data_IF_884639156795
#
_entry.id   IF_884639156795
#
_cell.length_a   1.000
_cell.length_b   1.000
_cell.length_c   1.000
_cell.angle_alpha   90.00
_cell.angle_beta   90.00
_cell.angle_gamma   90.00
#
_symmetry.space_group_name_H-M   'P 1'
#
loop_
_entity.id
_entity.type
_entity.pdbx_description
1 polymer ?
#
# COMPACT_ATOMS: atom_id res chain seq x y z
N UNK A 1 7.71 -58.41 -48.07
CA UNK A 1 7.32 -60.17 -47.88
C UNK A 1 6.92 -60.29 -46.91
N UNK A 2 5.86 -60.41 -46.66
CA UNK A 2 5.00 -61.55 -45.97
C UNK A 2 5.06 -61.45 -44.15
N UNK A 3 3.79 -61.09 -43.95
CA UNK A 3 3.49 -61.32 -42.50
C UNK A 3 2.74 -62.91 -42.78
N UNK A 4 2.00 -63.61 -41.84
CA UNK A 4 0.75 -63.40 -40.69
C UNK A 4 1.02 -64.38 -39.45
N UNK A 5 0.39 -63.97 -39.08
CA UNK A 5 -0.87 -64.64 -37.54
C UNK A 5 0.40 -65.21 -36.68
N UNK A 6 0.33 -65.11 -35.16
CA UNK A 6 -1.03 -65.24 -34.06
C UNK A 6 -1.71 -66.70 -33.71
N UNK A 7 -1.61 -66.99 -32.31
CA UNK A 7 -2.62 -67.41 -31.97
C UNK A 7 -2.27 -67.70 -30.25
N UNK A 8 -3.31 -67.77 -29.03
CA UNK A 8 -3.58 -67.67 -27.95
C UNK A 8 -3.12 -68.73 -27.19
N UNK A 9 -2.91 -68.27 -26.19
CA UNK A 9 -3.67 -69.22 -24.59
C UNK A 9 -2.97 -68.48 -23.35
N UNK A 10 -4.18 -68.29 -22.65
CA UNK A 10 -4.45 -67.85 -21.81
C UNK A 10 -3.64 -68.77 -20.26
N UNK A 11 -3.49 -68.31 -19.33
CA UNK A 11 -3.23 -68.54 -17.57
C UNK A 11 -3.78 -67.30 -16.98
N UNK A 12 -4.89 -67.48 -16.33
CA UNK A 12 -5.67 -66.58 -14.96
C UNK A 12 -4.15 -66.56 -13.86
N UNK A 13 -4.07 -65.39 -13.04
CA UNK A 13 -3.83 -65.03 -11.75
C UNK A 13 -4.15 -63.93 -11.59
N UNK A 14 -5.41 -63.79 -10.71
CA UNK A 14 -5.80 -63.02 -10.01
C UNK A 14 -5.27 -62.72 -9.06
N UNK A 15 -4.92 -61.05 -8.98
CA UNK A 15 -4.03 -60.53 -8.04
C UNK A 15 -4.72 -58.67 -7.51
N UNK A 16 -5.43 -58.88 -7.06
CA UNK A 16 -5.86 -57.82 -5.96
C UNK A 16 -4.70 -56.87 -6.20
N UNK A 17 -4.73 -55.58 -6.29
CA UNK A 17 -3.94 -54.42 -5.89
C UNK A 17 -4.41 -53.21 -6.01
N UNK A 18 -5.25 -52.79 -4.82
CA UNK A 18 -5.69 -51.30 -4.26
C UNK A 18 -5.68 -50.08 -5.90
N UNK A 19 -7.21 -49.35 -6.10
CA UNK A 19 -7.18 -48.66 -6.00
C UNK A 19 -6.70 -47.34 -5.42
N UNK A 20 -5.66 -46.46 -5.23
CA UNK A 20 -5.19 -45.24 -4.77
C UNK A 20 -6.05 -44.41 -5.06
N UNK A 21 -6.78 -43.99 -4.94
CA UNK A 21 -7.71 -43.15 -5.31
C UNK A 21 -7.07 -41.17 -4.53
N UNK A 22 -5.82 -41.33 -5.35
CA UNK A 22 -5.18 -40.26 -4.72
C UNK A 22 -6.20 -38.77 -4.84
N UNK A 23 -6.09 -38.86 -3.72
CA UNK A 23 -6.74 -36.81 -3.47
C UNK A 23 -5.43 -35.81 -4.00
N UNK A 24 -6.04 -35.28 -5.05
CA UNK A 24 -5.26 -34.64 -5.66
C UNK A 24 -5.64 -33.43 -4.88
N UNK A 25 -5.24 -33.02 -3.57
CA UNK A 25 -5.29 -31.54 -3.08
C UNK A 25 -5.20 -30.75 -3.61
N UNK A 26 -6.09 -30.05 -4.86
CA UNK A 26 -5.56 -28.60 -5.20
C UNK A 26 -5.07 -27.68 -4.71
N UNK A 27 -3.35 -27.81 -4.80
CA UNK A 27 -2.72 -26.62 -4.16
C UNK A 27 -3.33 -25.84 -4.57
N UNK A 28 -3.92 -24.91 -3.68
CA UNK A 28 -4.22 -23.36 -4.16
C UNK A 28 -2.78 -22.47 -4.42
N UNK A 29 -2.56 -22.52 -6.02
CA UNK A 29 -1.53 -21.37 -6.03
C UNK A 29 -1.77 -20.31 -5.26
N UNK A 30 -1.29 -19.63 -4.76
CA UNK A 30 -1.41 -18.24 -3.94
C UNK A 30 -1.57 -17.73 -5.32
N UNK A 31 -2.56 -17.04 -5.60
CA UNK A 31 -2.81 -16.03 -6.82
C UNK A 31 -1.58 -14.92 -6.56
N UNK A 32 -0.97 -14.95 -7.58
CA UNK A 32 0.10 -13.76 -7.53
C UNK A 32 -0.64 -12.46 -7.79
N UNK A 33 -1.20 -11.61 -6.57
CA UNK A 33 -2.18 -10.87 -6.33
C UNK A 33 -2.30 -10.04 -7.77
N UNK A 34 -2.98 -9.71 -8.26
CA UNK A 34 -3.16 -8.85 -9.11
C UNK A 34 -3.21 -7.69 -8.77
N UNK A 35 -2.25 -6.58 -9.44
CA UNK A 35 -1.69 -5.44 -8.81
C UNK A 35 -2.84 -4.13 -8.10
N UNK A 36 -2.79 -3.98 -7.05
CA UNK A 36 -3.57 -3.30 -6.57
C UNK A 36 -4.68 -1.76 -6.99
N UNK A 37 -5.25 -1.97 -7.73
CA UNK A 37 -6.34 -0.80 -8.69
C UNK A 37 -5.77 0.65 -8.29
N UNK A 38 -5.05 1.27 -9.33
CA UNK A 38 -4.78 2.56 -8.62
C UNK A 38 -4.90 3.01 -10.14
N UNK A 39 -5.58 4.19 -10.08
CA UNK A 39 -6.23 5.18 -11.38
C UNK A 39 -6.41 6.65 -11.41
N UNK A 40 -5.84 7.54 -12.26
CA UNK A 40 -5.93 9.13 -12.28
C UNK A 40 -6.38 9.43 -13.41
N UNK A 41 -7.35 10.69 -12.97
CA UNK A 41 -8.19 11.19 -14.54
C UNK A 41 -7.96 12.53 -14.03
N UNK A 42 -7.50 13.96 -14.19
CA UNK A 42 -7.23 14.87 -14.02
C UNK A 42 -6.78 15.34 -12.56
N UNK A 43 -8.21 15.71 -11.76
CA UNK A 43 -7.63 16.71 -10.49
C UNK A 43 -7.87 15.28 -9.25
N UNK A 44 -8.55 14.03 -10.17
CA UNK A 44 -8.58 13.25 -8.81
C UNK A 44 -8.24 11.80 -9.25
N UNK A 45 -7.71 10.73 -8.36
CA UNK A 45 -7.20 9.83 -8.07
C UNK A 45 -8.13 8.64 -7.34
N UNK A 46 -7.79 7.07 -7.72
CA UNK A 46 -7.89 6.26 -6.92
C UNK A 46 -6.86 5.45 -6.56
N UNK A 47 -7.46 4.81 -5.52
CA UNK A 47 -6.33 3.55 -5.12
C UNK A 47 -7.16 2.84 -3.66
N UNK A 48 -7.30 1.46 -4.57
CA UNK A 48 -7.82 0.71 -3.81
C UNK A 48 -6.44 -0.35 -2.98
N UNK A 49 -6.67 -0.99 -1.94
CA UNK A 49 -5.51 -1.52 -0.84
C UNK A 49 -5.96 -3.10 -1.30
N UNK A 50 -4.96 -4.21 -0.89
CA UNK A 50 -5.69 -5.69 -0.84
C UNK A 50 -6.47 -6.37 -0.37
N UNK A 51 -7.11 -5.29 0.77
CA UNK A 51 -8.42 -5.68 1.25
C UNK A 51 -9.79 -5.43 0.19
N UNK A 52 -9.20 -4.82 -0.72
CA UNK A 52 -10.17 -4.22 -1.99
C UNK A 52 -10.97 -2.81 -1.14
N UNK A 53 -11.07 -2.63 -0.40
CA UNK A 53 -11.12 -0.69 0.51
C UNK A 53 -10.63 -0.18 -0.93
N UNK A 54 -11.78 0.78 -1.28
CA UNK A 54 -10.71 1.73 -2.16
C UNK A 54 -11.27 3.41 -1.51
N UNK A 55 -9.85 4.18 -2.26
CA UNK A 55 -9.90 5.75 -1.74
C UNK A 55 -10.13 6.31 -2.87
N UNK A 56 -11.21 6.81 -3.18
CA UNK A 56 -11.14 8.02 -3.78
C UNK A 56 -10.60 9.31 -3.70
N UNK A 57 -9.97 10.05 -4.41
CA UNK A 57 -9.04 11.53 -3.91
C UNK A 57 -9.49 12.70 -4.93
N UNK A 58 -9.91 13.58 -4.33
CA UNK A 58 -10.45 14.68 -5.34
C UNK A 58 -9.56 16.06 -4.56
N UNK A 59 -8.45 17.00 -5.23
CA UNK A 59 -8.00 18.09 -5.46
C UNK A 59 -8.59 19.35 -5.63
N UNK A 60 -8.07 20.68 -5.35
CA UNK A 60 -7.91 21.75 -6.38
C UNK A 60 -7.13 21.68 -8.18
N UNK A 61 -7.67 22.49 -8.46
CA UNK A 61 -6.97 22.19 -9.67
C UNK A 61 -5.32 22.88 -10.06
N UNK A 62 -4.61 22.13 -10.72
CA UNK A 62 -3.33 22.31 -11.10
C UNK A 62 -3.16 23.50 -11.67
N UNK A 63 -2.22 24.05 -10.93
CA UNK A 63 -1.50 25.55 -11.22
C UNK A 63 -2.97 26.87 -11.10
N UNK A 64 -3.80 26.25 -10.65
CA UNK A 64 -5.12 27.13 -10.32
C UNK A 64 -4.15 28.03 -9.01
N UNK A 65 -5.27 29.16 -8.55
CA UNK A 65 -5.02 29.78 -7.34
C UNK A 65 -5.40 29.69 -6.30
N UNK A 66 -5.98 28.29 -6.17
CA UNK A 66 -6.56 27.98 -4.98
C UNK A 66 -5.50 27.10 -4.03
N UNK A 67 -5.64 27.61 -2.69
CA UNK A 67 -4.42 27.37 -1.71
C UNK A 67 -5.09 25.74 -1.66
N UNK A 68 -4.16 24.62 -1.18
CA UNK A 68 -4.99 23.20 -1.05
C UNK A 68 -5.96 22.72 -0.69
N UNK A 69 -6.88 22.17 -1.13
CA UNK A 69 -7.66 21.64 -1.18
C UNK A 69 -8.07 20.32 -1.32
N UNK A 70 -8.86 19.34 -0.40
CA UNK A 70 -9.22 17.97 -0.79
C UNK A 70 -10.29 17.15 -0.20
N UNK A 71 -10.66 16.36 -1.00
CA UNK A 71 -12.00 15.52 -0.75
C UNK A 71 -11.34 14.03 -0.70
N UNK A 72 -11.67 13.49 0.28
CA UNK A 72 -11.38 11.63 0.12
C UNK A 72 -12.73 11.26 0.32
N UNK A 73 -12.87 10.23 -0.90
CA UNK A 73 -14.03 9.06 -0.43
C UNK A 73 -13.79 7.98 0.05
N UNK A 74 -14.15 7.61 1.16
CA UNK A 74 -13.61 5.46 1.52
C UNK A 74 -14.74 5.03 1.15
N UNK A 75 -14.80 3.76 0.84
CA UNK A 75 -15.77 2.66 0.51
C UNK A 75 -14.76 1.04 1.06
N UNK A 76 -15.66 0.26 1.94
CA UNK A 76 -15.01 -0.73 2.03
C UNK A 76 -15.51 -1.85 1.23
N UNK A 77 -14.78 -2.69 0.66
CA UNK A 77 -16.05 -3.67 -0.04
C UNK A 77 -16.96 -4.52 0.63
N UNK A 78 -17.64 -5.42 -0.12
CA UNK A 78 -19.11 -6.12 0.31
C UNK A 78 -20.27 -5.49 0.29
N UNK A 79 -21.53 -5.91 -0.13
CA UNK A 79 -22.64 -5.36 -0.03
C UNK A 79 -22.73 -4.10 1.06
N UNK A 80 -23.70 -3.38 0.80
CA UNK A 80 -24.22 -2.62 1.68
C UNK A 80 -23.28 -1.49 2.18
N UNK A 81 -21.74 -1.88 1.72
CA UNK A 81 -21.01 -0.55 2.69
C UNK A 81 -20.79 1.02 2.28
N UNK A 82 -21.22 1.66 3.31
CA UNK A 82 -21.22 2.99 2.96
C UNK A 82 -20.09 3.82 1.93
N UNK A 83 -20.28 5.06 1.40
CA UNK A 83 -19.18 6.02 1.21
C UNK A 83 -18.92 7.20 2.82
N UNK A 84 -17.89 6.89 3.04
CA UNK A 84 -17.27 7.69 3.75
C UNK A 84 -16.48 8.69 3.42
N UNK A 85 -16.87 10.41 3.40
CA UNK A 85 -16.46 11.43 3.02
C UNK A 85 -15.64 12.51 3.88
N UNK A 86 -14.22 12.73 3.59
CA UNK A 86 -13.74 13.44 4.68
C UNK A 86 -13.46 14.71 3.90
N UNK A 87 -12.82 15.92 4.19
CA UNK A 87 -12.46 17.21 4.14
C UNK A 87 -10.68 17.10 4.50
N UNK A 88 -10.48 17.80 3.78
CA UNK A 88 -9.08 18.59 4.30
C UNK A 88 -8.21 20.09 3.31
N UNK A 89 -8.21 20.93 4.28
CA UNK A 89 -7.65 22.05 3.79
C UNK A 89 -6.09 22.54 4.21
N UNK A 90 -5.45 22.93 3.63
CA UNK A 90 -4.15 23.26 3.83
C UNK A 90 -4.34 24.99 3.95
N UNK A 91 -3.53 25.95 5.28
CA UNK A 91 -3.36 27.19 5.13
C UNK A 91 -2.08 27.40 5.66
N UNK A 92 -1.21 28.38 5.58
CA UNK A 92 -0.13 28.89 6.70
C UNK A 92 -0.78 29.57 7.14
N UNK A 93 -1.81 29.89 7.70
CA UNK A 93 -2.40 30.09 8.99
C UNK A 93 -3.12 29.21 9.82
N UNK A 94 -3.83 29.42 11.10
CA UNK A 94 -4.01 28.41 11.86
C UNK A 94 -5.06 27.77 11.65
N UNK A 95 -5.16 26.33 11.64
CA UNK A 95 -6.05 25.82 11.03
C UNK A 95 -8.07 26.20 11.43
N UNK A 96 -8.52 26.50 10.65
CA UNK A 96 -10.31 26.51 11.02
C UNK A 96 -10.68 25.42 11.69
N UNK A 97 -11.68 26.37 12.94
CA UNK A 97 -12.43 25.41 13.93
C UNK A 97 -13.64 25.04 13.31
N UNK A 98 -13.94 25.19 11.97
CA UNK A 98 -15.26 24.42 11.25
C UNK A 98 -14.95 25.26 9.96
N UNK A 99 -15.29 24.31 8.89
CA UNK A 99 -15.64 24.40 7.77
C UNK A 99 -17.00 24.69 7.17
N UNK A 100 -17.30 24.82 6.18
CA UNK A 100 -18.71 25.16 5.29
C UNK A 100 -18.21 24.89 3.90
N UNK A 101 -18.93 23.42 3.30
CA UNK A 101 -18.62 23.01 1.76
C UNK A 101 -19.94 23.35 1.33
N UNK A 102 -19.94 23.77 0.09
CA UNK A 102 -21.01 24.08 -0.52
C UNK A 102 -20.31 23.37 -2.08
N UNK A 103 -21.73 22.77 -2.97
CA UNK A 103 -21.75 21.94 -4.13
C UNK A 103 -23.02 22.19 -4.70
N UNK A 104 -23.13 23.13 -6.12
CA UNK A 104 -24.30 23.09 -6.45
C UNK A 104 -25.63 23.28 -5.50
N UNK A 105 -26.49 23.18 -5.45
CA UNK A 105 -27.32 23.08 -4.32
C UNK A 105 -27.22 22.61 -3.02
N UNK A 106 -26.45 21.69 -2.59
CA UNK A 106 -25.93 21.19 -1.63
C UNK A 106 -24.74 22.68 -0.82
N UNK A 107 -24.87 22.71 0.57
CA UNK A 107 -24.53 23.54 1.61
C UNK A 107 -24.45 22.25 2.86
N UNK A 108 -23.29 22.81 3.73
CA UNK A 108 -23.01 21.88 4.34
C UNK A 108 -22.39 22.69 5.58
N UNK A 109 -22.63 23.53 6.35
CA UNK A 109 -21.95 24.72 7.10
C UNK A 109 -21.26 23.64 8.48
N UNK A 110 -21.04 23.82 9.54
CA UNK A 110 -20.30 23.51 10.91
C UNK A 110 -19.66 22.09 10.69
N UNK A 111 -19.10 21.73 9.87
CA UNK A 111 -18.02 20.65 9.58
C UNK A 111 -16.81 20.71 10.57
N UNK A 112 -16.94 20.11 11.92
CA UNK A 112 -15.73 20.35 12.70
C UNK A 112 -14.65 19.20 12.70
N UNK A 113 -13.50 19.76 13.38
CA UNK A 113 -11.90 18.66 13.76
C UNK A 113 -11.11 18.91 12.42
N UNK A 114 -9.90 18.52 12.46
CA UNK A 114 -8.80 18.59 11.07
C UNK A 114 -9.35 18.03 9.95
N UNK A 115 -10.06 16.91 10.17
CA UNK A 115 -10.22 16.45 9.15
C UNK A 115 -11.83 16.06 9.03
N UNK A 116 -12.67 17.04 8.59
CA UNK A 116 -13.88 16.92 8.77
C UNK A 116 -14.51 16.04 7.90
N UNK A 117 -15.54 15.28 8.74
CA UNK A 117 -15.99 14.23 7.90
C UNK A 117 -17.96 14.80 7.76
N UNK A 118 -18.18 14.44 6.28
CA UNK A 118 -19.60 15.13 5.93
C UNK A 118 -20.41 13.72 6.44
N UNK A 119 -22.24 14.48 7.04
CA UNK A 119 -22.38 13.68 7.68
C UNK A 119 -23.50 12.23 7.14
N UNK A 120 -23.44 10.89 7.44
CA UNK A 120 -23.68 10.26 6.51
C UNK A 120 -24.85 10.45 5.86
N UNK A 121 -25.74 10.98 6.24
CA UNK A 121 -27.35 11.23 5.76
C UNK A 121 -27.01 12.39 4.54
N UNK A 122 -26.41 12.65 4.37
CA UNK A 122 -25.97 14.26 3.51
C UNK A 122 -25.07 13.17 2.02
N UNK A 123 -24.44 12.66 2.41
CA UNK A 123 -23.39 11.23 1.14
C UNK A 123 -24.16 11.21 -0.30
N UNK A 124 -25.57 10.75 0.51
CA UNK A 124 -25.76 10.33 -1.39
C UNK A 124 -26.29 11.84 -1.97
N UNK A 125 -26.96 13.10 -1.43
CA UNK A 125 -27.19 14.44 -1.96
C UNK A 125 -25.60 14.70 -2.21
N UNK A 126 -24.77 15.00 -1.29
CA UNK A 126 -23.27 15.19 -2.26
C UNK A 126 -22.52 14.56 -3.30
N UNK A 127 -22.66 13.07 -3.73
CA UNK A 127 -22.70 12.49 -4.67
C UNK A 127 -23.27 12.87 -5.54
N UNK A 128 -24.94 13.17 -6.10
CA UNK A 128 -25.27 13.58 -6.96
C UNK A 128 -25.17 15.13 -7.36
N UNK A 129 -24.84 16.15 -6.42
CA UNK A 129 -24.24 17.38 -6.81
C UNK A 129 -22.74 17.69 -7.18
N UNK A 130 -22.09 16.50 -6.73
CA UNK A 130 -20.43 16.42 -7.54
C UNK A 130 -20.21 15.99 -8.97
N UNK A 131 -21.13 15.14 -9.10
CA UNK A 131 -21.41 14.43 -10.48
C UNK A 131 -22.18 15.26 -12.19
N UNK A 132 -22.60 16.52 -10.96
CA UNK A 132 -23.26 17.75 -11.80
C UNK A 132 -22.83 18.58 -12.14
N UNK A 133 -21.63 19.10 -10.84
CA UNK A 133 -21.10 20.67 -11.22
C UNK A 133 -19.59 20.27 -11.64
N UNK A 134 -19.08 21.69 -11.81
CA UNK A 134 -17.32 21.42 -12.29
C UNK A 134 -16.94 21.98 -11.08
N UNK A 135 -17.17 22.41 -9.99
CA UNK A 135 -16.13 22.57 -8.77
C UNK A 135 -17.15 22.67 -7.50
N UNK A 136 -16.17 22.68 -6.25
CA UNK A 136 -17.21 22.57 -5.28
C UNK A 136 -16.32 23.92 -4.41
N UNK A 137 -16.78 24.74 -2.96
CA UNK A 137 -16.06 25.87 -2.71
C UNK A 137 -16.21 24.84 -0.68
N UNK A 138 -15.10 25.34 -0.07
CA UNK A 138 -14.51 24.69 1.08
C UNK A 138 -14.53 26.33 1.47
N UNK A 139 -15.19 26.92 2.96
CA UNK A 139 -15.23 28.08 3.33
C UNK A 139 -14.99 27.93 4.52
N UNK A 140 -13.74 28.76 5.02
CA UNK A 140 -14.13 29.39 6.60
C UNK A 140 -13.75 30.75 6.81
N UNK A 141 -14.58 31.73 7.83
CA UNK A 141 -14.81 32.76 7.90
C UNK A 141 -14.73 33.38 6.01
N UNK A 142 -13.67 34.24 6.00
CA UNK A 142 -12.66 34.84 4.62
C UNK A 142 -11.88 33.92 4.43
N UNK A 143 -11.48 32.86 4.25
CA UNK A 143 -10.90 31.67 3.68
C UNK A 143 -11.81 30.94 2.86
N UNK A 144 -11.28 30.88 1.69
CA UNK A 144 -12.35 30.01 0.39
C UNK A 144 -10.94 29.60 0.10
N UNK A 145 -11.55 28.11 -0.25
CA UNK A 145 -10.68 27.35 -1.30
C UNK A 145 -11.48 26.35 -2.24
N UNK A 146 -10.90 26.05 -3.48
CA UNK A 146 -11.89 25.62 -4.66
C UNK A 146 -11.23 24.04 -4.96
N UNK A 147 -12.32 23.26 -4.60
CA UNK A 147 -12.22 22.05 -5.03
C UNK A 147 -12.77 21.60 -6.54
N UNK A 148 -11.57 21.33 -7.32
CA UNK A 148 -11.93 20.82 -8.63
C UNK A 148 -13.10 19.64 -8.99
N UNK A 149 -13.57 19.40 -9.57
CA UNK A 149 -14.79 18.24 -10.13
C UNK A 149 -13.90 17.74 -11.29
N UNK A 150 -12.85 18.40 -11.48
CA UNK A 150 -12.76 17.48 -13.13
C UNK A 150 -11.89 16.16 -12.61
N UNK A 151 -12.79 14.93 -13.18
CA UNK A 151 -12.43 13.83 -13.50
C UNK A 151 -13.27 13.25 -11.95
N UNK A 152 -13.62 13.89 -11.62
CA UNK A 152 -14.55 12.85 -10.15
C UNK A 152 -15.82 11.98 -11.01
N UNK A 153 -16.25 11.86 -12.22
CA UNK A 153 -16.98 10.77 -12.43
C UNK A 153 -16.58 9.50 -13.12
N UNK A 154 -15.00 9.77 -13.39
CA UNK A 154 -14.19 8.69 -14.08
C UNK A 154 -13.91 8.05 -12.89
N UNK A 155 -13.35 8.55 -12.14
CA UNK A 155 -12.39 7.79 -10.75
C UNK A 155 -13.86 7.22 -10.18
N UNK A 156 -14.87 8.03 -10.05
CA UNK A 156 -15.90 7.09 -8.96
C UNK A 156 -16.67 5.98 -9.69
N UNK A 157 -16.50 5.93 -11.33
CA UNK A 157 -17.15 5.07 -11.97
C UNK A 157 -15.82 3.87 -11.93
N UNK A 158 -14.76 3.93 -12.14
CA UNK A 158 -13.55 3.19 -11.95
C UNK A 158 -13.54 2.76 -10.30
N UNK A 159 -14.08 3.35 -9.37
CA UNK A 159 -14.00 2.63 -8.26
C UNK A 159 -15.06 1.61 -8.11
N UNK A 160 -16.30 2.17 -8.77
CA UNK A 160 -17.55 0.86 -8.94
C UNK A 160 -17.27 -0.08 -9.94
N UNK A 161 -16.43 -0.13 -10.71
CA UNK A 161 -15.70 -1.02 -11.77
C UNK A 161 -15.00 -2.08 -10.61
N UNK A 162 -13.87 -1.50 -9.75
CA UNK A 162 -13.20 -2.57 -8.68
C UNK A 162 -13.68 -3.17 -8.06
N UNK A 163 -15.04 -2.49 -6.88
CA UNK A 163 -15.67 -3.30 -6.38
C UNK A 163 -16.80 -4.14 -7.10
N UNK A 164 -17.17 -3.89 -8.15
CA UNK A 164 -18.27 -4.70 -8.84
C UNK A 164 -19.75 -3.96 -9.02
N UNK A 165 -19.60 -2.75 -8.65
CA UNK A 165 -20.85 -2.59 -8.38
C UNK A 165 -21.68 -1.83 -9.89
N UNK A 166 -20.77 -1.67 -10.93
CA UNK A 166 -21.50 -1.23 -12.16
C UNK A 166 -22.81 -2.02 -12.42
N UNK A 167 -24.15 -1.24 -12.58
CA UNK A 167 -25.22 -1.03 -12.44
C UNK A 167 -26.14 -2.00 -11.43
N UNK A 168 -25.27 -1.61 -9.81
CA UNK A 168 -26.18 -1.99 -8.78
C UNK A 168 -26.69 -0.86 -8.06
N UNK A 169 -28.13 -0.49 -7.42
CA UNK A 169 -28.41 0.60 -6.87
C UNK A 169 -27.42 1.03 -6.16
N UNK A 170 -26.52 0.13 -5.22
CA UNK A 170 -25.30 1.24 -4.69
C UNK A 170 -23.67 1.48 -5.38
N UNK A 171 -23.91 1.73 -6.82
CA UNK A 171 -23.16 2.28 -7.73
C UNK A 171 -23.14 3.66 -7.79
N UNK A 172 -21.56 4.41 -7.55
CA UNK A 172 -21.92 5.60 -7.35
C UNK A 172 -22.51 6.45 -8.59
N UNK A 173 -22.00 6.08 -9.94
CA UNK A 173 -22.28 6.33 -10.99
C UNK A 173 -23.25 5.80 -11.95
N UNK A 174 -23.13 4.73 -12.42
CA UNK A 174 -24.20 3.92 -13.37
C UNK A 174 -24.69 2.59 -12.48
N UNK A 175 -26.20 3.67 -11.54
CA UNK A 175 -26.79 2.94 -11.34
C UNK A 175 -27.86 1.78 -11.88
N UNK A 176 -27.84 0.84 -11.52
CA UNK A 176 -28.98 0.13 -12.40
C UNK A 176 -29.85 -1.00 -11.41
N UNK A 177 -29.94 -2.75 -11.30
CA UNK A 177 -30.67 -3.09 -11.24
C UNK A 177 -30.33 -4.62 -10.62
N UNK A 178 -29.24 -4.65 -10.84
CA UNK A 178 -28.09 -5.96 -10.47
C UNK A 178 -28.09 -5.89 -9.06
N UNK A 179 -28.17 -7.10 -8.05
CA UNK A 179 -28.41 -7.18 -6.85
C UNK A 179 -27.05 -6.57 -6.27
N UNK A 180 -27.27 -5.96 -4.89
CA UNK A 180 -25.99 -5.69 -4.21
C UNK A 180 -25.40 -6.48 -3.51
N UNK A 181 -25.93 -8.18 -3.62
CA UNK A 181 -25.39 -8.96 -2.95
C UNK A 181 -24.48 -9.37 -4.01
N UNK A 182 -24.26 -9.20 -5.26
CA UNK A 182 -23.04 -9.98 -6.38
C UNK A 182 -22.15 -8.75 -6.35
N UNK A 183 -21.72 -7.80 -5.33
CA UNK A 183 -20.63 -6.98 -5.27
C UNK A 183 -19.69 -8.25 -4.49
N UNK A 184 -18.21 -7.71 -5.31
CA UNK A 184 -17.17 -8.04 -4.67
C UNK A 184 -17.12 -7.93 -3.31
N UNK A 185 -17.17 -9.25 -2.44
CA UNK A 185 -16.75 -9.20 -0.98
C UNK A 185 -15.62 -8.76 -0.29
N UNK A 186 -15.12 -8.31 1.00
CA UNK A 186 -13.73 -7.86 1.06
C UNK A 186 -12.69 -9.31 1.10
N UNK A 187 -11.36 -8.66 1.05
CA UNK A 187 -10.26 -9.72 0.57
C UNK A 187 -9.74 -10.08 2.14
N UNK A 188 -9.44 -11.02 3.00
CA UNK A 188 -9.10 -10.78 4.25
C UNK A 188 -7.70 -10.48 4.28
N UNK A 189 -7.11 -9.30 4.86
CA UNK A 189 -5.55 -8.93 5.20
C UNK A 189 -5.04 -9.94 5.81
N UNK A 190 -3.77 -10.20 5.39
CA UNK A 190 -2.53 -11.02 5.53
C UNK A 190 -2.61 -11.09 7.10
N UNK A 191 -2.52 -12.00 7.84
CA UNK A 191 -1.59 -11.50 9.48
C UNK A 191 -0.42 -12.02 9.38
N UNK A 192 0.31 -11.06 10.00
CA UNK A 192 1.99 -10.87 10.44
C UNK A 192 2.22 -11.63 11.62
N UNK A 193 2.86 -12.43 11.77
CA UNK A 193 3.09 -12.90 13.16
C UNK A 193 4.92 -11.88 13.57
N UNK A 194 4.51 -10.81 14.17
CA UNK A 194 5.79 -10.16 14.59
C UNK A 194 6.67 -10.77 15.84
N UNK A 195 8.23 -10.56 15.42
CA UNK A 195 8.75 -11.15 16.30
C UNK A 195 9.44 -10.10 16.75
N UNK A 196 9.67 -9.65 18.35
CA UNK A 196 10.95 -8.62 18.80
C UNK A 196 11.93 -9.33 19.31
N UNK A 197 13.34 -8.87 18.19
CA UNK A 197 14.29 -9.16 18.08
C UNK A 197 15.07 -9.29 19.63
N UNK A 198 15.80 -9.91 19.18
CA UNK A 198 17.19 -10.38 20.31
C UNK A 198 17.76 -8.49 21.23
N UNK A 199 17.83 -8.03 22.28
CA UNK A 199 18.77 -7.38 22.56
C UNK A 199 20.23 -7.88 21.66
N UNK A 200 20.69 -6.49 21.46
CA UNK A 200 22.27 -6.36 21.52
C UNK A 200 23.28 -7.28 22.33
N UNK A 201 24.26 -7.74 21.97
CA UNK A 201 25.42 -8.38 22.32
C UNK A 201 26.38 -7.83 22.47
N UNK A 202 27.23 -7.54 23.81
CA UNK A 202 28.96 -6.92 23.67
C UNK A 202 29.78 -8.01 22.26
N UNK A 203 30.06 -6.92 21.45
CA UNK A 203 30.85 -7.88 20.24
C UNK A 203 29.85 -7.81 18.80
N UNK A 204 28.27 -7.28 18.99
CA UNK A 204 27.66 -7.22 17.66
C UNK A 204 27.95 -6.23 16.86
N UNK A 205 28.54 -4.82 17.49
CA UNK A 205 29.25 -3.74 16.60
C UNK A 205 30.18 -4.60 16.05
N UNK A 206 31.32 -5.23 16.59
CA UNK A 206 32.82 -5.74 15.48
C UNK A 206 32.32 -6.78 14.92
N UNK A 207 31.29 -7.42 14.85
CA UNK A 207 30.80 -7.96 13.41
C UNK A 207 30.50 -7.45 12.09
N UNK A 208 30.39 -6.30 12.22
CA UNK A 208 30.53 -5.23 10.89
C UNK A 208 31.60 -5.38 9.82
N UNK A 209 33.20 -5.58 10.71
CA UNK A 209 34.33 -5.75 9.55
C UNK A 209 33.89 -6.86 8.92
N UNK A 210 33.96 -8.75 9.90
CA UNK A 210 33.98 -9.64 9.28
C UNK A 210 32.44 -9.49 7.97
N UNK A 211 31.32 -8.95 8.49
CA UNK A 211 30.30 -9.38 8.03
C UNK A 211 30.62 -8.32 6.43
N UNK A 212 31.49 -7.02 6.49
CA UNK A 212 31.16 -6.09 5.00
C UNK A 212 32.06 -7.10 4.85
N UNK A 213 33.37 -7.95 4.98
CA UNK A 213 34.34 -8.75 4.30
C UNK A 213 33.50 -9.62 3.26
N UNK A 214 32.47 -10.06 3.78
CA UNK A 214 31.83 -11.56 3.96
C UNK A 214 30.40 -11.11 2.46
N UNK A 215 30.71 -10.06 2.25
CA UNK A 215 29.39 -9.45 1.21
C UNK A 215 29.90 -9.93 0.04
N UNK A 216 28.99 -10.22 -0.85
CA UNK A 216 29.11 -10.20 -2.32
C UNK A 216 28.63 -9.21 -3.00
N UNK A 217 29.95 -7.99 -3.09
CA UNK A 217 29.71 -6.43 -3.56
C UNK A 217 29.24 -6.76 -4.92
N UNK A 218 29.68 -7.63 -6.00
CA UNK A 218 29.16 -7.22 -7.42
C UNK A 218 27.83 -6.86 -7.54
N UNK A 219 27.09 -7.77 -6.48
CA UNK A 219 25.46 -7.27 -6.49
C UNK A 219 25.23 -6.31 -6.19
N UNK A 220 25.73 -5.18 -5.43
CA UNK A 220 25.51 -4.35 -4.97
C UNK A 220 26.05 -3.04 -5.96
N UNK A 221 27.16 -3.03 -6.72
CA UNK A 221 27.49 -2.02 -7.64
C UNK A 221 26.49 -0.84 -7.99
N UNK A 222 26.78 0.26 -7.96
CA UNK A 222 25.97 1.17 -8.63
C UNK A 222 24.59 1.39 -7.81
N UNK A 223 24.91 0.63 -6.36
CA UNK A 223 23.06 0.77 -6.11
C UNK A 223 23.20 2.23 -4.65
N UNK A 224 25.07 2.00 -4.05
CA UNK A 224 24.86 3.29 -3.57
C UNK A 224 25.36 4.51 -3.75
N UNK A 225 25.37 5.53 -3.15
CA UNK A 225 25.53 7.21 -3.93
C UNK A 225 26.63 8.31 -3.16
N UNK A 226 27.09 6.99 -1.78
CA UNK A 226 28.23 7.59 -1.17
C UNK A 226 29.41 7.26 -0.81
N UNK A 227 30.44 7.79 -0.84
CA UNK A 227 31.93 7.42 -0.57
C UNK A 227 31.86 6.24 0.34
N UNK A 228 32.56 5.53 0.49
CA UNK A 228 33.14 4.30 1.79
C UNK A 228 31.30 4.00 2.54
N UNK A 229 30.50 3.86 1.63
CA UNK A 229 29.16 3.22 2.30
C UNK A 229 29.23 1.99 2.76
N UNK A 230 30.51 1.43 2.54
CA UNK A 230 30.69 -0.26 3.11
C UNK A 230 31.70 -0.33 4.22
N UNK A 231 32.10 0.73 4.20
CA UNK A 231 33.25 1.29 5.49
C UNK A 231 32.90 0.68 6.91
N UNK A 232 33.13 -0.37 7.32
CA UNK A 232 32.56 -1.00 8.62
C UNK A 232 32.15 0.00 10.02
N UNK A 233 32.82 1.22 9.83
CA UNK A 233 32.60 2.08 10.56
C UNK A 233 31.24 2.85 10.75
N UNK A 234 30.86 2.82 9.40
CA UNK A 234 29.47 3.54 9.05
C UNK A 234 28.45 2.74 9.06
N UNK A 235 28.43 0.98 9.27
CA UNK A 235 27.76 0.29 9.43
C UNK A 235 27.32 -0.50 10.41
N UNK A 236 25.37 -0.85 10.78
CA UNK A 236 25.37 -0.62 11.87
C UNK A 236 24.65 -2.45 12.08
N UNK A 237 24.91 -3.20 12.69
CA UNK A 237 24.66 -4.58 12.72
C UNK A 237 23.95 -4.59 14.58
N UNK A 238 22.45 -5.00 13.81
CA UNK A 238 21.17 -5.39 14.82
C UNK A 238 21.44 -7.05 15.05
N UNK A 239 21.19 -7.45 16.55
CA UNK A 239 20.83 -8.81 16.87
C UNK A 239 19.29 -8.61 16.37
N UNK A 240 19.00 -10.06 15.37
CA UNK A 240 17.18 -10.30 15.27
C UNK A 240 17.11 -11.53 15.92
N UNK A 241 18.06 -12.85 16.37
CA UNK A 241 18.53 -14.28 17.22
C UNK A 241 19.24 -14.26 17.64
N UNK A 242 19.04 -15.86 18.15
CA UNK A 242 20.19 -16.26 19.00
C UNK A 242 21.59 -16.03 18.41
N UNK A 243 21.38 -16.46 16.85
CA UNK A 243 22.25 -16.86 15.60
C UNK A 243 22.33 -16.01 14.70
N UNK A 244 21.25 -15.16 14.46
CA UNK A 244 21.33 -13.83 13.07
C UNK A 244 21.65 -12.73 13.23
N UNK A 245 21.54 -11.72 12.20
CA UNK A 245 21.80 -10.75 12.83
C UNK A 245 21.37 -9.63 11.49
N UNK A 246 20.55 -8.70 11.22
CA UNK A 246 20.94 -7.72 10.62
C UNK A 246 21.96 -6.80 10.21
N UNK A 247 22.60 -6.59 9.40
CA UNK A 247 23.89 -5.41 8.73
C UNK A 247 23.00 -4.60 8.25
N UNK A 248 23.22 -2.91 8.32
CA UNK A 248 22.47 -2.32 7.96
C UNK A 248 23.55 -1.05 7.45
N UNK A 249 23.31 -1.29 5.96
CA UNK A 249 24.44 -0.09 5.39
C UNK A 249 24.00 1.18 5.13
N UNK A 250 24.03 2.24 5.22
CA UNK A 250 23.47 3.36 4.76
C UNK A 250 24.09 3.39 3.11
N UNK A 251 23.39 3.55 2.49
CA UNK A 251 23.29 3.51 0.73
C UNK A 251 22.72 4.62 -0.13
N UNK A 252 21.61 5.13 -0.19
CA UNK A 252 21.06 6.16 -0.75
C UNK A 252 20.71 7.40 0.00
N UNK A 253 21.26 8.36 -0.26
CA UNK A 253 21.75 9.99 0.30
C UNK A 253 21.40 10.77 -1.11
N UNK A 254 19.76 11.13 -1.10
CA UNK A 254 19.91 12.50 -1.30
C UNK A 254 19.44 13.68 -1.09
N UNK A 255 18.73 14.60 -2.10
CA UNK A 255 18.74 15.92 -1.18
C UNK A 255 17.76 15.95 0.22
N UNK A 256 16.83 14.70 0.29
CA UNK A 256 15.55 15.34 1.10
C UNK A 256 15.05 13.39 1.62
N UNK A 257 16.19 12.25 1.09
CA UNK A 257 15.61 10.77 1.30
C UNK A 257 17.02 10.19 1.54
N UNK A 258 16.89 9.70 2.63
CA UNK A 258 18.03 8.36 3.10
C UNK A 258 17.57 6.96 3.03
N UNK A 259 18.57 6.23 2.42
CA UNK A 259 17.99 4.85 2.84
C UNK A 259 19.41 4.13 2.71
N UNK A 260 19.29 2.96 3.58
CA UNK A 260 19.81 1.67 4.10
C UNK A 260 19.95 0.67 3.26
N UNK A 261 20.22 -0.26 2.76
CA UNK A 261 20.73 -1.75 2.30
C UNK A 261 20.67 -2.49 3.45
N UNK A 262 20.25 -3.51 3.20
CA UNK A 262 20.01 -4.67 4.30
C UNK A 262 20.40 -5.47 4.01
N UNK A 263 21.15 -6.63 5.08
CA UNK A 263 21.33 -7.85 5.12
C UNK A 263 21.33 -8.69 6.20
N UNK A 264 20.32 -10.25 5.78
CA UNK A 264 20.29 -10.77 7.46
C UNK A 264 21.55 -11.85 6.99
N UNK A 265 22.40 -11.96 8.12
CA UNK A 265 23.29 -12.97 8.26
C UNK A 265 23.65 -13.71 9.17
N UNK A 266 24.87 -14.78 9.35
CA UNK A 266 25.23 -15.68 10.94
C UNK A 266 25.94 -14.42 11.81
N UNK A 267 26.13 -14.48 13.06
CA UNK A 267 26.75 -14.11 13.72
C UNK A 267 28.46 -15.17 13.70
N UNK A 268 28.21 -15.89 13.44
CA UNK A 268 29.46 -16.64 13.06
C UNK A 268 30.04 -17.09 11.51
N UNK A 269 31.13 -17.56 11.51
CA UNK A 269 31.28 -18.49 10.09
C UNK A 269 30.62 -19.14 10.47
N UNK A 270 30.62 -19.99 8.84
CA UNK A 270 30.30 -19.00 7.49
C UNK A 270 29.25 -17.92 7.78
N UNK A 271 29.81 -16.39 7.64
CA UNK A 271 29.01 -15.80 7.85
C UNK A 271 27.55 -15.37 6.83
N UNK A 272 27.72 -15.35 6.06
CA UNK A 272 26.40 -15.68 4.85
C UNK A 272 25.34 -14.57 4.86
N UNK A 273 26.41 -13.27 4.43
CA UNK A 273 25.18 -12.38 4.50
C UNK A 273 24.20 -12.94 3.22
N UNK A 274 22.96 -12.42 3.22
CA UNK A 274 21.94 -12.41 2.74
C UNK A 274 21.20 -11.23 2.43
N UNK A 275 21.10 -10.85 1.12
CA UNK A 275 20.31 -9.43 0.93
C UNK A 275 19.23 -9.42 0.79
N UNK A 276 18.33 -8.45 1.47
CA UNK A 276 16.74 -8.60 1.41
C UNK A 276 16.26 -7.83 0.63
N UNK A 277 15.79 -8.49 -0.30
CA UNK A 277 15.37 -7.77 -1.74
C UNK A 277 14.26 -7.12 -1.69
N UNK A 278 13.48 -5.74 -2.68
CA UNK A 278 12.97 -4.85 -2.28
C UNK A 278 12.32 -4.19 -0.53
N UNK A 279 14.02 -4.57 0.27
CA UNK A 279 13.49 -3.77 2.01
C UNK A 279 14.67 -3.10 1.84
N UNK A 280 13.95 -1.54 1.98
CA UNK A 280 15.25 -0.61 2.31
C UNK A 280 14.63 0.12 3.67
N UNK A 281 15.51 1.13 4.06
CA UNK A 281 15.13 2.32 5.06
C UNK A 281 15.37 1.98 6.39
N UNK A 282 15.10 2.23 7.44
CA UNK A 282 15.77 2.60 8.45
C UNK A 282 15.33 1.21 9.40
N UNK A 283 16.23 0.58 9.92
CA UNK A 283 15.48 -0.67 11.11
C UNK A 283 15.27 0.12 12.60
N UNK A 284 14.61 -0.33 13.10
CA UNK A 284 13.67 -0.14 14.55
C UNK A 284 14.57 -1.49 15.29
N UNK A 285 15.48 -2.06 16.40
CA UNK A 285 15.40 -3.18 16.43
C UNK A 285 14.41 -3.00 18.28
N UNK A 286 13.50 -2.14 18.39
CA UNK A 286 12.64 -2.55 19.80
C UNK A 286 11.54 -3.11 18.88
N UNK A 287 10.90 -2.57 18.35
CA UNK A 287 9.57 -3.18 17.34
C UNK A 287 9.71 -4.52 16.26
N UNK A 288 11.36 -4.32 15.62
CA UNK A 288 11.32 -5.41 14.31
C UNK A 288 10.76 -5.16 13.35
N UNK A 289 10.59 -3.68 13.21
CA UNK A 289 10.14 -2.61 11.88
C UNK A 289 11.15 -2.32 11.24
N UNK A 290 11.17 -2.33 9.88
CA UNK A 290 11.91 -1.51 8.99
C UNK A 290 11.15 -0.53 8.34
N UNK A 291 11.52 0.59 8.29
CA UNK A 291 10.52 1.77 8.08
C UNK A 291 11.48 2.76 6.59
N UNK A 292 10.86 2.62 5.77
CA UNK A 292 11.10 3.31 4.54
C UNK A 292 10.45 4.44 3.86
N UNK A 293 10.46 5.78 4.13
CA UNK A 293 9.64 6.91 3.82
C UNK A 293 10.58 7.70 2.21
N UNK A 294 9.73 7.62 1.33
CA UNK A 294 10.46 8.34 -0.02
C UNK A 294 9.61 9.42 -0.36
N UNK A 295 10.27 11.07 -0.40
CA UNK A 295 9.34 11.76 -0.87
C UNK A 295 10.02 12.16 -2.42
N UNK A 296 8.80 12.61 -2.86
CA UNK A 296 9.12 12.59 -4.70
C UNK A 296 9.68 14.32 -5.29
N UNK A 297 9.55 15.26 -4.59
CA UNK A 297 9.94 16.37 -4.77
C UNK A 297 10.08 17.07 -3.10
N UNK A 298 11.06 18.15 -3.49
CA UNK A 298 11.48 19.25 -2.18
C UNK A 298 10.68 19.88 -1.42
N UNK A 299 9.52 19.84 -1.73
CA UNK A 299 8.07 20.22 -1.09
C UNK A 299 7.30 19.37 -0.14
N UNK A 300 7.36 18.42 -0.38
CA UNK A 300 6.88 16.70 0.66
C UNK A 300 5.59 16.95 0.30
N UNK A 301 4.99 16.70 -0.64
CA UNK A 301 3.35 16.67 -0.76
C UNK A 301 3.70 15.95 -1.87
N UNK A 302 4.76 14.61 -2.07
CA UNK A 302 5.01 13.22 -2.50
C UNK A 302 5.37 12.65 -1.63
N UNK A 303 4.78 11.37 -1.21
CA UNK A 303 5.28 10.63 -0.15
C UNK A 303 4.67 8.88 -0.85
N UNK A 304 5.63 8.38 -0.43
CA UNK A 304 5.10 7.06 -0.08
C UNK A 304 6.26 6.16 1.05
N UNK A 305 5.32 5.09 1.66
CA UNK A 305 5.77 4.57 2.69
C UNK A 305 5.85 3.00 2.38
N UNK A 306 6.67 2.36 3.19
CA UNK A 306 6.64 1.42 2.98
C UNK A 306 7.19 0.65 4.15
N UNK A 307 6.77 -0.74 4.95
CA UNK A 307 6.99 -0.51 6.32
C UNK A 307 7.28 -2.47 6.00
N UNK A 308 8.17 -2.85 6.60
CA UNK A 308 8.47 -4.49 6.76
C UNK A 308 8.63 -5.00 8.14
N UNK A 309 7.79 -5.81 8.47
CA UNK A 309 7.79 -6.61 10.01
C UNK A 309 9.09 -7.69 9.95
N UNK A 310 9.99 -7.69 11.10
CA UNK A 310 10.14 -9.22 11.56
C UNK A 310 9.18 -10.15 11.99
N UNK A 311 9.38 -11.25 11.10
CA UNK A 311 8.57 -12.64 11.51
C UNK A 311 9.81 -13.70 12.46
N UNK A 312 10.40 -13.59 12.93
CA UNK A 312 10.95 -14.37 13.26
C UNK A 312 12.49 -15.25 12.31
N UNK A 313 12.01 -15.38 11.14
CA UNK A 313 12.86 -15.51 9.73
C UNK A 313 13.42 -14.72 9.00
N UNK A 314 12.81 -13.50 8.62
CA UNK A 314 13.23 -12.77 7.78
C UNK A 314 11.94 -11.26 7.91
N UNK A 315 11.91 -10.76 6.68
CA UNK A 315 11.24 -9.31 6.84
C UNK A 315 10.05 -9.89 5.87
N UNK A 316 8.46 -9.41 6.32
CA UNK A 316 8.06 -9.27 5.50
C UNK A 316 6.99 -8.01 5.33
N UNK A 317 6.43 -7.65 4.01
CA UNK A 317 5.71 -6.32 3.95
C UNK A 317 4.80 -6.44 4.58
N UNK A 318 4.71 -5.10 5.62
CA UNK A 318 3.36 -4.87 6.52
C UNK A 318 2.41 -3.82 5.98
N UNK A 319 2.68 -2.69 5.30
CA UNK A 319 2.70 -1.71 4.71
C UNK A 319 3.16 -0.73 3.49
N UNK A 320 2.08 -0.41 2.89
CA UNK A 320 2.18 -0.18 1.73
C UNK A 320 1.49 1.27 1.57
N UNK A 321 1.67 2.54 1.61
CA UNK A 321 1.30 3.21 1.02
C UNK A 321 1.49 4.88 0.87
N UNK A 322 0.80 5.64 -0.56
CA UNK A 322 0.78 6.66 -1.14
C UNK A 322 -0.04 7.79 -0.67
N UNK A 323 0.91 9.10 -1.01
CA UNK A 323 -0.33 10.22 -0.58
C UNK A 323 -1.03 10.95 -2.08
N UNK A 324 -1.25 10.31 -3.28
CA UNK A 324 -2.24 10.21 -4.06
C UNK A 324 -1.25 11.80 -4.65
N UNK A 325 -1.96 12.58 -5.01
CA UNK A 325 -1.67 13.58 -6.30
C UNK A 325 -0.96 14.63 -5.65
N UNK A 326 0.40 14.75 -6.02
CA UNK A 326 0.96 15.98 -5.21
C UNK A 326 0.64 17.56 -5.66
N UNK A 327 -0.11 17.82 -4.35
CA UNK A 327 -0.89 18.57 -4.70
C UNK A 327 -0.88 19.84 -3.69
N UNK A 328 0.34 19.61 -3.28
CA UNK A 328 0.89 21.16 -2.08
C UNK A 328 0.30 21.05 -0.54
N UNK A 329 -0.01 19.87 0.25
CA UNK A 329 0.08 19.27 1.06
C UNK A 329 1.36 18.72 1.43
N UNK A 330 2.45 19.48 2.53
CA UNK A 330 3.20 18.79 3.05
C UNK A 330 2.48 17.59 3.80
N UNK A 331 3.56 16.61 4.04
CA UNK A 331 3.13 15.59 4.24
C UNK A 331 2.14 14.67 4.21
N UNK A 332 1.71 15.05 2.13
CA UNK A 332 0.42 14.39 1.71
C UNK A 332 -0.89 14.97 2.16
N UNK A 333 -1.80 14.77 1.96
CA UNK A 333 -3.33 15.19 2.25
C UNK A 333 -3.82 14.02 2.80
N UNK A 334 -3.72 12.71 2.16
CA UNK A 334 -4.34 11.66 2.86
C UNK A 334 -2.89 10.28 2.65
N UNK A 335 -3.23 9.39 3.41
CA UNK A 335 -2.14 8.18 3.17
C UNK A 335 -3.35 7.00 2.60
N UNK A 336 -2.69 6.74 1.40
CA UNK A 336 -3.84 6.10 0.51
C UNK A 336 -3.10 4.52 0.30
N UNK A 337 -3.39 3.44 1.10
CA UNK A 337 -2.97 2.08 1.27
C UNK A 337 -3.29 1.30 -0.36
N UNK A 338 -2.42 1.40 -0.36
CA UNK A 338 -1.92 -0.11 -1.44
C UNK A 338 -2.23 -1.75 -0.81
N UNK A 339 -1.28 -1.85 0.36
CA UNK A 339 -1.16 -2.87 1.07
C UNK A 339 -1.24 -2.56 2.79
N UNK A 340 -2.25 -3.58 3.10
CA UNK A 340 -2.16 -3.29 4.56
C UNK A 340 -2.53 -4.95 4.98
N UNK A 341 -1.91 -5.32 6.61
CA UNK A 341 -1.70 -6.87 6.69
C UNK A 341 -2.44 -6.48 8.29
N UNK A 342 -2.43 -7.43 8.97
CA UNK A 342 -3.11 -7.78 10.52
C UNK A 342 -2.12 -8.00 11.21
#
# INVERSE_FOLDING_TARGET
MRSPSALDLARHVAACVLVATGLLGTVHAADKGKEPVSFQHKDWALQCDNTRTCRAVGYQSEGGESEPVSMRMTREAGPDTPVLVDLQVSTEKASPASLHLKVGALSLPGLKGDTPSVPAAQVPRLLQELLKNEEATVAAGKDRWVLSLAGVTAVLLKMDEAQGRVGTPGALVRKGTKPEAAVLPPLPAPVIKAVTPLPARKGDAALAKPLVAALDRASTEGQCNGDDAFNPANVQVYRLTDRKVLLSVPCGMGAYNFSSLLWVANDRPPYKPEPLQDVDGDFDPASGMVHSAMKGRGIGDCWWVREWQFDGQGFVLRSESGDGMCRGFAGGAWQLPTYVTR
#
